data_IF_315869779166
#
_entry.id   IF_315869779166
#
_cell.length_a   1.000
_cell.length_b   1.000
_cell.length_c   1.000
_cell.angle_alpha   90.00
_cell.angle_beta   90.00
_cell.angle_gamma   90.00
#
_symmetry.space_group_name_H-M   'P 1'
#
loop_
_entity.id
_entity.type
_entity.pdbx_description
1 polymer ?
#
# COMPACT_ATOMS: atom_id res chain seq x y z
N UNK A 1 -13.09 21.77 -37.98
CA UNK A 1 -13.06 20.28 -36.89
C UNK A 1 -13.18 20.63 -35.81
N UNK A 2 -13.98 20.08 -34.85
CA UNK A 2 -14.37 20.39 -33.60
C UNK A 2 -13.38 19.71 -32.60
N UNK A 3 -12.71 20.19 -31.51
CA UNK A 3 -11.74 19.94 -30.64
C UNK A 3 -12.22 18.70 -30.05
N UNK A 4 -11.28 17.54 -29.64
CA UNK A 4 -12.05 16.31 -30.03
C UNK A 4 -12.39 15.98 -28.06
N UNK A 5 -11.50 17.15 -27.32
CA UNK A 5 -11.54 16.61 -25.86
C UNK A 5 -12.71 17.62 -25.05
N UNK A 6 -13.42 17.08 -24.14
CA UNK A 6 -14.70 17.59 -23.55
C UNK A 6 -14.23 18.74 -22.41
N UNK A 7 -13.44 19.88 -22.71
CA UNK A 7 -12.80 21.00 -21.92
C UNK A 7 -14.02 21.59 -20.84
N UNK A 8 -15.51 21.43 -21.03
CA UNK A 8 -16.70 21.81 -19.89
C UNK A 8 -16.58 20.78 -19.17
N UNK A 9 -17.04 19.66 -19.50
CA UNK A 9 -16.62 18.65 -18.35
C UNK A 9 -15.81 18.61 -17.51
N UNK A 10 -13.89 18.45 -18.28
CA UNK A 10 -12.98 18.68 -17.04
C UNK A 10 -13.40 20.07 -16.05
N UNK A 11 -13.56 21.21 -16.98
CA UNK A 11 -13.93 21.94 -15.82
C UNK A 11 -14.76 21.68 -14.92
N UNK A 12 -15.71 21.10 -14.89
CA UNK A 12 -17.00 21.37 -14.02
C UNK A 12 -16.44 20.15 -13.24
N UNK A 13 -15.51 19.05 -13.58
CA UNK A 13 -14.68 17.98 -12.53
C UNK A 13 -14.39 18.22 -11.90
N UNK A 14 -12.98 19.36 -11.75
CA UNK A 14 -12.32 20.54 -11.21
C UNK A 14 -13.07 21.10 -10.33
N UNK A 15 -14.22 21.87 -10.32
CA UNK A 15 -14.89 21.91 -9.41
C UNK A 15 -15.36 21.40 -8.22
N UNK A 16 -16.11 20.30 -8.91
CA UNK A 16 -16.27 18.99 -8.26
C UNK A 16 -15.27 18.44 -7.25
N UNK A 17 -13.88 18.48 -7.60
CA UNK A 17 -12.78 18.02 -6.60
C UNK A 17 -12.71 18.82 -5.79
N UNK A 18 -12.77 20.14 -5.74
CA UNK A 18 -12.63 20.94 -4.75
C UNK A 18 -13.10 21.46 -3.81
N UNK A 19 -14.75 21.04 -3.86
CA UNK A 19 -15.13 20.56 -2.95
C UNK A 19 -14.95 19.47 -1.81
N UNK A 20 -14.65 18.50 -2.26
CA UNK A 20 -13.91 16.87 -1.39
C UNK A 20 -12.76 17.36 -1.38
N UNK A 21 -11.67 18.36 -1.47
CA UNK A 21 -10.06 18.03 -1.68
C UNK A 21 -10.04 19.82 -1.76
N UNK A 22 -10.41 20.30 -0.43
CA UNK A 22 -10.06 22.18 -0.51
C UNK A 22 -8.60 22.88 -0.45
N UNK A 23 -7.74 21.58 -0.41
CA UNK A 23 -6.61 22.00 -0.48
C UNK A 23 -5.36 21.78 -2.02
N UNK A 24 -6.71 21.34 -2.68
CA UNK A 24 -6.52 21.77 -4.05
C UNK A 24 -6.51 23.38 -4.37
N UNK A 25 -5.10 23.66 -5.36
CA UNK A 25 -4.39 25.09 -5.28
C UNK A 25 -5.15 25.47 -6.82
N UNK A 26 -4.16 26.17 -7.54
CA UNK A 26 -4.16 26.50 -8.84
C UNK A 26 -3.52 25.65 -9.79
N UNK A 27 -2.03 25.97 -10.20
CA UNK A 27 -1.58 25.21 -11.14
C UNK A 27 -0.37 24.32 -9.87
N UNK A 28 -0.15 24.32 -9.17
CA UNK A 28 0.41 23.54 -8.39
C UNK A 28 -0.09 23.94 -6.66
N UNK A 29 0.37 22.19 -6.48
CA UNK A 29 -0.12 22.13 -4.69
C UNK A 29 1.07 22.82 -3.75
N UNK A 30 0.52 23.05 -2.92
CA UNK A 30 1.98 23.62 -1.95
C UNK A 30 1.57 23.04 -0.95
N UNK A 31 2.56 22.60 -0.17
CA UNK A 31 2.66 21.84 1.03
C UNK A 31 3.39 22.69 1.92
N UNK A 32 3.41 23.22 3.32
CA UNK A 32 4.26 23.59 4.19
C UNK A 32 5.29 22.49 4.85
N UNK A 33 6.23 22.52 5.16
CA UNK A 33 6.98 22.07 5.36
C UNK A 33 7.05 21.60 6.84
N UNK A 34 6.70 20.55 8.11
CA UNK A 34 6.56 19.93 9.09
C UNK A 34 7.86 20.83 10.05
N UNK A 35 7.56 21.82 10.85
CA UNK A 35 8.86 22.18 12.10
C UNK A 35 9.10 20.88 12.55
N UNK A 36 10.24 20.42 13.32
CA UNK A 36 10.81 19.90 14.39
C UNK A 36 11.70 18.82 13.83
N UNK A 37 12.27 18.65 12.46
CA UNK A 37 13.37 18.01 12.04
C UNK A 37 14.69 18.89 11.70
N UNK A 38 15.39 18.33 12.12
CA UNK A 38 16.87 19.05 11.95
C UNK A 38 17.51 18.27 11.13
N UNK A 39 17.20 17.86 10.26
CA UNK A 39 17.99 17.05 9.02
C UNK A 39 16.97 16.30 8.06
N UNK A 40 16.16 16.82 7.73
CA UNK A 40 14.52 16.34 6.89
C UNK A 40 15.09 15.58 5.58
N UNK A 41 14.46 14.55 6.05
CA UNK A 41 14.86 13.54 4.15
C UNK A 41 13.51 13.52 3.69
N UNK A 42 13.03 14.06 2.65
CA UNK A 42 11.64 13.94 2.29
C UNK A 42 11.68 12.57 0.97
N UNK A 43 10.55 11.41 1.72
CA UNK A 43 10.68 9.90 0.48
C UNK A 43 9.46 10.70 -0.46
N UNK A 44 9.22 9.75 -1.86
CA UNK A 44 8.73 9.57 -2.46
C UNK A 44 8.11 8.78 -2.72
N UNK A 45 7.31 7.76 -3.07
CA UNK A 45 6.75 6.89 -3.80
C UNK A 45 5.76 7.19 -5.05
N UNK A 46 5.55 6.56 -5.84
CA UNK A 46 4.81 6.71 -7.56
C UNK A 46 4.61 4.80 -7.43
N UNK A 47 3.36 5.06 -7.66
CA UNK A 47 2.50 3.72 -7.94
C UNK A 47 1.03 4.08 -8.31
N UNK A 48 1.14 2.65 -9.49
CA UNK A 48 -0.93 2.51 -9.87
C UNK A 48 -1.40 1.66 -9.41
N UNK A 49 -2.79 0.98 -9.30
CA UNK A 49 -3.53 0.06 -9.45
C UNK A 49 -3.47 -1.55 -10.11
N UNK A 50 -2.55 -1.11 -11.02
CA UNK A 50 -2.55 -2.13 -11.88
C UNK A 50 -3.74 -2.75 -12.70
N UNK A 51 -3.58 -3.90 -12.79
CA UNK A 51 -4.82 -4.40 -14.00
C UNK A 51 -5.85 -4.62 -13.15
N UNK A 52 -5.87 -4.57 -11.23
CA UNK A 52 -7.17 -4.74 -10.71
C UNK A 52 -8.38 -3.46 -11.17
N UNK A 53 -7.90 -2.36 -12.05
CA UNK A 53 -8.67 -1.37 -12.66
C UNK A 53 -9.44 -2.53 -13.99
N UNK A 54 -9.05 -3.63 -14.41
CA UNK A 54 -10.07 -4.15 -15.57
C UNK A 54 -11.33 -4.56 -14.40
N UNK A 55 -10.84 -5.16 -13.40
CA UNK A 55 -11.99 -5.94 -12.73
C UNK A 55 -13.06 -4.75 -12.53
N UNK A 56 -12.93 -3.70 -11.91
CA UNK A 56 -13.73 -2.43 -12.09
C UNK A 56 -14.27 -2.30 -12.89
N UNK A 57 -13.30 -2.44 -14.05
CA UNK A 57 -14.04 -1.87 -15.67
C UNK A 57 -15.68 -2.76 -15.75
N UNK A 58 -14.86 -4.34 -15.87
CA UNK A 58 -16.18 -5.43 -15.90
C UNK A 58 -17.16 -5.04 -14.79
N UNK A 59 -16.84 -4.99 -13.99
CA UNK A 59 -18.11 -4.93 -12.74
C UNK A 59 -18.63 -3.35 -13.00
N UNK A 60 -18.38 -1.90 -13.34
CA UNK A 60 -18.79 -0.71 -13.19
C UNK A 60 -18.63 -0.61 -12.00
N UNK A 61 -17.63 -1.07 -11.09
CA UNK A 61 -17.70 -0.19 -9.43
C UNK A 61 -16.25 -0.02 -9.40
N UNK A 62 -16.05 1.13 -9.34
CA UNK A 62 -14.55 2.18 -9.61
C UNK A 62 -14.67 2.32 -7.48
N UNK A 63 -15.08 2.61 -6.54
CA UNK A 63 -14.78 2.94 -5.19
C UNK A 63 -14.36 3.10 -4.64
N UNK A 64 -13.92 1.84 -4.65
CA UNK A 64 -12.21 1.49 -4.07
C UNK A 64 -10.81 1.13 -4.67
N UNK A 65 -11.08 1.58 -5.57
CA UNK A 65 -10.10 1.77 -7.02
C UNK A 65 -9.13 3.13 -6.31
N UNK A 66 -9.85 3.69 -5.97
CA UNK A 66 -8.75 5.43 -5.56
C UNK A 66 -8.05 4.97 -4.44
N UNK A 67 -8.97 4.27 -3.18
CA UNK A 67 -8.12 3.83 -2.30
C UNK A 67 -7.29 2.88 -1.99
N UNK A 68 -7.18 1.79 -3.41
CA UNK A 68 -6.14 1.28 -3.70
C UNK A 68 -4.86 1.93 -4.19
N UNK A 69 -5.01 3.29 -5.35
CA UNK A 69 -4.12 3.89 -5.04
C UNK A 69 -2.98 4.74 -4.59
N UNK A 70 -3.94 4.88 -3.64
CA UNK A 70 -2.95 5.75 -2.39
C UNK A 70 -2.46 4.80 -1.08
N UNK A 71 -3.31 3.59 -0.97
CA UNK A 71 -2.55 2.61 -0.40
C UNK A 71 -0.90 2.20 -0.72
N UNK A 72 -1.08 2.23 -2.06
CA UNK A 72 0.14 1.85 -3.18
C UNK A 72 1.01 2.38 -2.76
N UNK A 73 1.21 3.99 -2.59
CA UNK A 73 2.04 4.73 -2.59
C UNK A 73 2.34 5.38 -0.95
N UNK A 74 1.43 4.81 -0.12
CA UNK A 74 2.20 5.46 0.75
C UNK A 74 2.59 4.36 2.00
N UNK A 75 2.08 3.05 1.68
CA UNK A 75 2.65 2.01 1.86
C UNK A 75 3.97 2.02 2.05
N UNK A 76 4.82 2.21 0.74
CA UNK A 76 5.76 2.35 -0.20
C UNK A 76 6.24 3.37 0.86
N UNK A 77 6.10 4.58 0.96
CA UNK A 77 6.75 5.91 1.91
C UNK A 77 6.76 5.27 3.51
N UNK A 78 6.35 4.27 3.98
CA UNK A 78 6.19 4.18 5.37
C UNK A 78 7.43 3.17 5.74
N UNK A 79 7.39 2.59 4.73
CA UNK A 79 8.38 1.45 4.74
C UNK A 79 10.11 1.83 5.19
N UNK A 80 10.56 3.17 5.07
CA UNK A 80 11.40 4.02 5.83
C UNK A 80 11.48 4.57 6.75
N UNK A 81 10.30 4.30 7.55
CA UNK A 81 10.04 5.16 8.72
C UNK A 81 9.56 6.63 8.74
N UNK A 82 9.86 6.84 6.93
CA UNK A 82 8.40 8.38 6.74
C UNK A 82 7.20 8.45 7.11
N UNK A 83 6.75 9.92 7.23
CA UNK A 83 5.87 10.11 8.04
C UNK A 83 5.07 10.58 6.89
N UNK A 84 4.02 9.91 5.72
CA UNK A 84 3.74 10.45 4.48
C UNK A 84 2.79 11.85 4.62
N UNK A 85 3.17 12.65 4.46
CA UNK A 85 2.49 14.42 3.95
C UNK A 85 1.30 14.65 3.52
N UNK A 86 1.13 14.23 2.31
CA UNK A 86 0.53 14.76 0.66
C UNK A 86 0.40 13.76 -0.25
N UNK A 87 -0.47 13.67 -1.09
CA UNK A 87 -0.80 13.15 -2.11
C UNK A 87 -1.37 13.44 -3.52
N UNK A 88 -0.49 13.45 -4.46
CA UNK A 88 -0.96 13.79 -6.00
C UNK A 88 -1.62 12.55 -6.81
N UNK A 89 -2.30 12.80 -7.63
CA UNK A 89 -3.05 12.06 -8.67
C UNK A 89 -2.78 12.11 -10.30
N UNK A 90 -2.87 11.14 -10.74
CA UNK A 90 -3.11 11.54 -12.46
C UNK A 90 -4.44 10.63 -12.79
N UNK A 91 -4.80 10.71 -13.30
CA UNK A 91 -6.49 10.21 -14.27
C UNK A 91 -6.32 10.24 -15.82
N UNK A 92 -5.38 9.26 -16.06
CA UNK A 92 -5.66 9.19 -17.80
C UNK A 92 -7.18 8.40 -18.04
N UNK A 93 -8.30 9.07 -18.96
CA UNK A 93 -9.50 8.25 -19.37
C UNK A 93 -9.09 8.55 -20.70
N UNK A 94 -9.92 7.81 -21.49
CA UNK A 94 -10.58 7.69 -22.81
C UNK A 94 -11.74 8.67 -23.09
N UNK A 95 -12.56 9.17 -22.09
CA UNK A 95 -13.76 9.61 -22.04
C UNK A 95 -13.72 10.05 -20.40
N UNK A 96 -14.38 11.95 -20.16
CA UNK A 96 -14.60 12.23 -19.00
C UNK A 96 -15.82 11.75 -18.89
N UNK A 97 -16.58 10.29 -17.83
CA UNK A 97 -17.43 10.04 -17.22
C UNK A 97 -17.49 10.51 -15.92
N UNK A 98 -18.86 11.15 -15.28
CA UNK A 98 -18.29 12.11 -14.19
C UNK A 98 -18.68 10.64 -13.21
N UNK A 99 -19.38 9.67 -13.37
CA UNK A 99 -19.96 8.73 -12.68
C UNK A 99 -18.65 7.97 -12.11
N UNK A 100 -17.80 7.53 -13.03
CA UNK A 100 -16.56 6.83 -12.85
C UNK A 100 -15.56 7.72 -11.95
N UNK A 101 -15.39 8.96 -12.71
CA UNK A 101 -14.27 9.78 -11.90
C UNK A 101 -14.67 10.54 -10.62
N UNK A 102 -16.23 10.60 -10.19
CA UNK A 102 -16.29 11.07 -8.97
C UNK A 102 -16.64 9.47 -8.05
N UNK A 103 -16.57 8.28 -8.80
CA UNK A 103 -16.27 7.37 -7.83
C UNK A 103 -14.62 7.01 -7.08
N UNK A 104 -13.95 7.07 -8.58
CA UNK A 104 -12.32 7.20 -7.70
C UNK A 104 -11.81 8.40 -7.28
N UNK A 105 -12.53 9.82 -7.67
CA UNK A 105 -12.09 10.55 -6.38
C UNK A 105 -12.65 10.56 -5.01
N UNK A 106 -13.97 9.84 -4.80
CA UNK A 106 -13.84 9.49 -3.58
C UNK A 106 -13.18 8.30 -3.06
N UNK A 107 -13.26 7.03 -3.75
CA UNK A 107 -11.91 6.41 -3.22
C UNK A 107 -10.71 7.03 -2.77
N UNK A 108 -9.75 7.98 -3.75
CA UNK A 108 -8.70 8.81 -3.40
C UNK A 108 -8.83 9.45 -2.24
N UNK A 109 -10.05 10.30 -2.04
CA UNK A 109 -10.12 11.01 -0.87
C UNK A 109 -10.02 10.37 0.14
N UNK A 110 -10.98 9.23 0.23
CA UNK A 110 -10.94 8.11 1.70
C UNK A 110 -9.96 7.49 1.92
N UNK A 111 -8.89 7.03 0.77
CA UNK A 111 -7.40 7.03 0.90
C UNK A 111 -6.18 7.79 1.96
N UNK A 112 -6.91 8.96 1.01
CA UNK A 112 -5.83 10.38 2.28
C UNK A 112 -6.40 10.44 3.49
N UNK A 113 -7.85 10.23 3.75
CA UNK A 113 -8.27 10.60 5.27
C UNK A 113 -8.09 9.86 5.92
N UNK A 114 -7.91 8.23 5.42
CA UNK A 114 -7.20 7.23 6.24
C UNK A 114 -6.10 7.15 6.57
N UNK A 115 -4.81 7.75 5.57
CA UNK A 115 -3.37 7.75 5.40
C UNK A 115 -3.08 9.05 7.00
N UNK A 116 -4.51 9.86 6.85
CA UNK A 116 -3.68 11.22 7.16
C UNK A 116 -3.42 12.26 6.71
N UNK A 117 -3.41 11.90 5.11
CA UNK A 117 -3.06 13.14 4.52
C UNK A 117 -3.69 13.82 3.47
N UNK A 118 -3.51 14.75 3.10
CA UNK A 118 -4.04 16.08 2.26
C UNK A 118 -3.86 15.36 0.61
N UNK A 119 -4.90 15.13 0.01
CA UNK A 119 -5.20 15.60 -1.54
C UNK A 119 -4.72 17.07 -1.55
N UNK A 120 -3.27 17.05 -2.37
CA UNK A 120 -3.55 19.04 -2.42
C UNK A 120 -2.82 19.10 -4.44
N UNK A 121 -2.97 18.21 -5.20
CA UNK A 121 -3.08 18.54 -6.67
C UNK A 121 -3.33 17.33 -7.23
N UNK A 122 -3.30 17.56 -8.52
CA UNK A 122 -3.47 16.24 -9.60
C UNK A 122 -3.97 16.56 -10.90
N UNK A 123 -4.19 15.53 -12.04
CA UNK A 123 -4.04 16.09 -13.13
C UNK A 123 -5.72 14.79 -13.78
N UNK A 124 -6.51 15.32 -14.79
CA UNK A 124 -7.01 14.43 -15.21
C UNK A 124 -6.87 14.76 -16.90
N UNK A 125 -6.67 13.98 -17.38
CA UNK A 125 -6.37 13.75 -18.94
C UNK A 125 -7.11 12.93 -20.08
N UNK A 126 -7.75 13.66 -20.48
CA UNK A 126 -8.91 13.11 -21.32
C UNK A 126 -7.87 12.35 -23.02
N UNK A 127 -8.19 10.82 -23.46
CA UNK A 127 -6.99 10.95 -23.77
C UNK A 127 -8.60 9.89 -25.52
N UNK A 128 -8.71 10.68 -26.51
CA UNK A 128 -10.13 9.87 -27.07
C UNK A 128 -9.94 9.15 -28.00
N UNK A 129 -8.26 8.77 -28.23
CA UNK A 129 -8.53 7.65 -28.70
C UNK A 129 -7.82 6.34 -28.07
N UNK A 130 -7.98 6.57 -26.95
CA UNK A 130 -7.42 5.32 -26.10
C UNK A 130 -8.53 5.27 -24.72
N UNK A 131 -8.95 4.04 -24.99
CA UNK A 131 -10.57 3.88 -24.57
C UNK A 131 -9.95 3.09 -23.15
N UNK A 132 -8.64 3.10 -22.91
CA UNK A 132 -8.46 2.91 -21.26
C UNK A 132 -8.31 3.83 -20.65
N UNK A 133 -9.06 3.61 -19.34
CA UNK A 133 -8.52 4.49 -18.22
C UNK A 133 -7.25 4.18 -17.09
N UNK A 134 -6.65 4.36 -16.88
CA UNK A 134 -5.32 4.23 -16.00
C UNK A 134 -5.07 5.21 -15.07
N UNK A 135 -4.54 5.02 -13.43
CA UNK A 135 -4.17 5.82 -12.58
C UNK A 135 -3.18 5.95 -12.58
N UNK A 136 -2.06 6.49 -12.11
CA UNK A 136 -1.31 7.03 -10.92
C UNK A 136 -1.11 7.86 -9.91
N UNK A 137 -0.47 7.58 -8.63
CA UNK A 137 -0.32 8.13 -7.18
C UNK A 137 1.00 8.44 -7.07
N UNK A 138 1.08 9.58 -6.14
CA UNK A 138 2.40 10.36 -5.79
C UNK A 138 2.28 10.52 -4.43
N UNK A 139 2.64 9.46 -3.74
CA UNK A 139 2.89 10.28 -2.20
C UNK A 139 4.31 10.99 -1.44
N UNK A 140 4.48 11.78 -1.33
CA UNK A 140 5.48 12.10 -0.29
C UNK A 140 5.40 12.00 0.99
N UNK A 141 6.39 11.72 1.85
CA UNK A 141 6.73 12.15 3.32
C UNK A 141 7.67 12.55 3.50
N UNK A 142 7.82 12.45 5.10
CA UNK A 142 9.03 12.94 5.33
C UNK A 142 10.00 12.01 7.05
N UNK A 143 10.99 12.52 6.99
CA UNK A 143 11.59 11.24 8.18
C UNK A 143 12.84 12.32 8.11
N UNK A 144 13.37 12.30 9.54
CA UNK A 144 14.30 12.48 9.81
C UNK A 144 15.83 11.73 9.82
N UNK A 145 16.79 11.95 9.25
CA UNK A 145 17.91 11.52 8.51
C UNK A 145 18.28 10.39 9.26
N UNK A 146 18.92 10.50 10.51
CA UNK A 146 18.73 9.63 11.41
C UNK A 146 17.88 8.34 11.99
N UNK A 147 16.87 8.57 11.83
CA UNK A 147 15.69 7.98 12.14
C UNK A 147 15.16 6.97 10.42
N UNK A 148 16.02 7.12 9.64
CA UNK A 148 15.51 6.40 8.75
C UNK A 148 16.01 4.54 8.86
N UNK A 149 14.94 3.88 8.26
CA UNK A 149 14.80 2.43 8.40
C UNK A 149 15.45 2.02 7.70
N UNK A 150 16.37 1.72 7.15
CA UNK A 150 17.29 0.68 5.62
C UNK A 150 17.49 -0.11 5.96
N UNK A 151 17.10 -1.05 7.02
CA UNK A 151 17.73 -2.54 7.35
C UNK A 151 18.96 -2.99 7.99
N UNK A 152 20.22 -1.70 7.70
CA UNK A 152 20.92 -2.19 7.80
C UNK A 152 21.32 -2.49 9.43
N UNK A 153 20.54 -2.26 10.37
CA UNK A 153 20.80 -3.21 11.76
C UNK A 153 20.39 -4.32 12.06
N UNK A 154 19.50 -4.92 11.01
CA UNK A 154 19.11 -6.45 11.14
C UNK A 154 20.20 -7.44 10.97
N UNK A 155 20.08 -8.55 12.02
CA UNK A 155 20.79 -9.46 12.22
C UNK A 155 20.23 -11.33 12.01
N UNK A 156 20.96 -11.83 12.31
CA UNK A 156 20.27 -13.28 12.03
C UNK A 156 19.70 -13.48 13.23
N UNK A 157 18.23 -14.56 13.40
CA UNK A 157 17.55 -14.81 14.44
C UNK A 157 16.66 -13.33 14.93
N UNK A 158 16.91 -12.05 14.35
CA UNK A 158 15.70 -10.78 14.33
C UNK A 158 14.44 -11.49 14.01
N UNK A 159 13.26 -10.89 14.27
CA UNK A 159 11.61 -11.78 14.50
C UNK A 159 11.23 -11.34 13.22
N UNK A 160 10.61 -11.54 12.21
CA UNK A 160 9.47 -11.05 11.08
C UNK A 160 8.15 -11.07 10.96
N UNK A 161 7.42 -9.98 11.50
CA UNK A 161 6.13 -9.62 12.22
C UNK A 161 5.40 -9.77 10.53
N UNK A 162 4.12 -10.54 10.53
CA UNK A 162 3.51 -10.22 9.52
C UNK A 162 2.00 -9.26 9.83
N UNK A 163 1.64 -8.40 9.00
CA UNK A 163 0.48 -7.59 9.73
C UNK A 163 -0.60 -8.00 8.53
N UNK A 164 -1.64 -8.48 8.83
CA UNK A 164 -2.81 -8.98 7.82
C UNK A 164 -3.10 -8.09 6.72
N UNK A 165 -3.63 -8.56 5.61
CA UNK A 165 -3.96 -8.06 4.71
C UNK A 165 -5.72 -7.96 4.38
N UNK A 166 -6.56 -6.97 3.93
CA UNK A 166 -7.41 -7.18 3.58
C UNK A 166 -8.16 -8.41 2.55
N UNK A 167 -7.37 -9.04 1.87
CA UNK A 167 -7.44 -9.65 0.90
C UNK A 167 -6.19 -9.38 -0.48
N UNK A 168 -6.37 -9.76 -1.65
CA UNK A 168 -5.55 -9.65 -2.42
C UNK A 168 -4.35 -7.87 -2.50
N UNK A 169 -5.11 -7.44 -2.14
CA UNK A 169 -4.80 -6.26 -2.29
C UNK A 169 -4.64 -5.38 -4.04
N UNK A 170 -3.53 -5.06 -4.49
CA UNK A 170 -3.92 -4.58 -5.70
C UNK A 170 -2.93 -5.43 -6.30
N UNK A 171 -2.04 -6.82 -6.66
CA UNK A 171 -1.45 -7.83 -6.41
C UNK A 171 -1.83 -8.91 -6.87
N UNK A 172 -1.01 -9.79 -8.21
CA UNK A 172 -1.53 -10.78 -8.88
C UNK A 172 -2.74 -11.03 -9.87
N UNK A 173 -3.42 -9.58 -10.15
CA UNK A 173 -4.94 -9.42 -10.92
C UNK A 173 -4.77 -9.92 -12.18
N UNK A 174 -3.46 -9.70 -12.54
CA UNK A 174 -3.23 -9.87 -13.92
C UNK A 174 -3.67 -11.68 -14.28
N UNK A 175 -3.31 -12.52 -13.38
CA UNK A 175 -3.52 -13.57 -13.30
C UNK A 175 -5.43 -14.07 -12.74
N UNK A 176 -5.55 -13.39 -11.70
CA UNK A 176 -7.13 -13.06 -11.69
C UNK A 176 -8.10 -12.68 -13.12
N UNK A 177 -7.61 -11.64 -13.95
CA UNK A 177 -8.57 -11.33 -14.97
C UNK A 177 -8.34 -12.55 -16.06
N UNK A 178 -7.28 -13.30 -16.38
CA UNK A 178 -7.06 -14.75 -16.85
C UNK A 178 -7.82 -15.21 -16.35
N UNK A 179 -8.11 -15.97 -15.02
CA UNK A 179 -9.13 -16.63 -14.75
C UNK A 179 -10.73 -16.31 -14.92
N UNK A 180 -10.95 -15.12 -14.78
CA UNK A 180 -12.05 -14.19 -15.40
C UNK A 180 -12.52 -14.79 -16.45
N UNK A 181 -11.53 -14.49 -17.59
CA UNK A 181 -11.58 -14.70 -19.08
C UNK A 181 -12.03 -16.01 -19.34
N UNK A 182 -11.48 -17.02 -18.20
CA UNK A 182 -11.13 -18.30 -19.08
C UNK A 182 -12.39 -18.88 -18.35
N UNK A 183 -13.45 -17.84 -17.28
CA UNK A 183 -14.69 -18.29 -16.82
C UNK A 183 -14.18 -19.48 -15.62
N UNK A 184 -13.16 -19.35 -15.07
CA UNK A 184 -12.93 -20.28 -13.92
C UNK A 184 -13.37 -19.86 -12.42
N UNK A 185 -13.50 -18.33 -12.73
CA UNK A 185 -13.70 -17.99 -11.55
C UNK A 185 -15.15 -16.88 -11.88
N UNK A 186 -16.45 -16.04 -11.11
CA UNK A 186 -17.06 -15.73 -10.84
C UNK A 186 -16.86 -14.53 -10.16
N UNK A 187 -17.75 -13.25 -10.59
CA UNK A 187 -17.68 -11.85 -9.98
C UNK A 187 -18.53 -12.64 -8.55
N UNK A 188 -19.90 -12.98 -8.65
CA UNK A 188 -20.70 -13.47 -7.42
C UNK A 188 -20.27 -14.25 -6.29
N UNK A 189 -19.18 -14.89 -6.99
CA UNK A 189 -18.75 -16.27 -6.26
C UNK A 189 -17.31 -15.68 -5.64
N UNK A 190 -17.04 -14.46 -5.83
CA UNK A 190 -15.52 -13.43 -5.18
C UNK A 190 -15.52 -12.15 -5.00
N UNK A 191 -16.82 -11.74 -4.63
CA UNK A 191 -16.73 -10.05 -4.07
C UNK A 191 -15.69 -9.63 -3.48
N UNK A 192 -14.72 -10.36 -2.81
CA UNK A 192 -13.54 -10.09 -2.21
C UNK A 192 -12.44 -9.82 -3.07
N UNK A 193 -12.74 -10.21 -4.50
CA UNK A 193 -11.66 -9.54 -5.14
C UNK A 193 -11.48 -7.62 -5.65
N UNK A 194 -12.25 -7.16 -4.98
CA UNK A 194 -12.61 -5.43 -5.27
C UNK A 194 -12.25 -4.79 -3.85
N UNK A 195 -12.38 -6.24 -2.55
CA UNK A 195 -11.42 -4.80 -1.21
C UNK A 195 -10.18 -4.38 -1.55
N UNK A 196 -10.44 -3.04 -0.72
CA UNK A 196 -9.06 -2.04 -1.17
C UNK A 196 -8.13 -2.57 -0.25
N UNK A 197 -7.30 -2.08 -0.81
CA UNK A 197 -5.82 -2.28 0.08
C UNK A 197 -5.23 -1.70 1.24
N UNK A 198 -5.00 -2.87 2.27
CA UNK A 198 -5.00 -2.15 3.75
C UNK A 198 -3.87 -0.94 3.62
N UNK A 199 -4.25 0.36 4.05
CA UNK A 199 -3.28 1.85 3.99
C UNK A 199 -3.05 1.20 6.02
N UNK A 200 -1.92 1.35 5.99
CA UNK A 200 -1.01 0.78 7.21
C UNK A 200 -0.19 2.26 8.39
N UNK A 201 -0.22 3.27 7.74
CA UNK A 201 0.44 4.15 7.97
C UNK A 201 0.07 5.09 9.35
N UNK A 202 -1.46 4.74 10.16
CA UNK A 202 -1.42 5.15 10.92
C UNK A 202 -1.13 4.15 12.15
N UNK A 203 -1.00 2.65 11.91
CA UNK A 203 -0.66 1.99 12.90
C UNK A 203 0.93 1.98 12.54
N UNK A 204 1.68 1.81 11.69
CA UNK A 204 3.38 1.98 11.40
C UNK A 204 3.17 3.35 12.07
N UNK A 205 2.70 4.28 12.42
CA UNK A 205 3.05 5.36 13.20
C UNK A 205 2.92 5.20 14.60
N UNK A 206 2.12 4.46 15.04
CA UNK A 206 2.51 4.51 16.23
C UNK A 206 3.73 2.94 17.02
N UNK A 207 3.84 2.24 16.19
CA UNK A 207 5.17 1.67 16.02
C UNK A 207 6.35 2.60 16.19
N UNK A 208 6.46 3.47 15.93
CA UNK A 208 7.69 4.58 15.53
C UNK A 208 8.06 5.15 16.53
N UNK A 209 6.86 5.50 17.81
CA UNK A 209 6.63 5.74 18.72
C UNK A 209 7.58 5.18 20.11
N UNK A 210 8.57 6.18 20.62
CA UNK A 210 8.88 5.27 21.63
C UNK A 210 8.01 5.03 23.21
N UNK A 211 7.48 4.31 23.29
CA UNK A 211 6.65 3.77 23.94
C UNK A 211 6.86 2.31 24.45
N UNK A 212 8.03 1.24 24.44
CA UNK A 212 7.96 0.01 24.93
C UNK A 212 8.40 0.04 26.36
N UNK A 213 7.60 -0.81 26.70
CA UNK A 213 7.50 -1.27 28.28
C UNK A 213 8.62 -1.87 28.59
N UNK A 214 9.21 -3.22 27.65
CA UNK A 214 10.41 -3.97 28.22
C UNK A 214 12.23 -2.91 28.08
N UNK A 215 12.68 -2.34 28.66
CA UNK A 215 13.83 -1.73 28.60
C UNK A 215 15.30 -2.68 29.75
N UNK A 216 15.79 -2.99 28.76
CA UNK A 216 17.35 -4.02 29.36
C UNK A 216 17.99 -2.32 29.45
N UNK A 217 18.83 -2.62 30.35
CA UNK A 217 20.41 -1.98 30.23
C UNK A 217 21.04 -1.51 29.61
N UNK A 218 21.13 -2.00 28.48
CA UNK A 218 22.45 -2.21 27.19
C UNK A 218 21.30 -1.36 25.96
N UNK A 219 19.92 -0.98 26.26
CA UNK A 219 19.32 -1.14 24.95
C UNK A 219 19.01 1.03 24.92
N UNK A 220 18.96 0.79 23.17
CA UNK A 220 18.58 2.24 22.96
C UNK A 220 18.86 3.29 23.32
N UNK A 221 19.49 4.57 22.87
CA UNK A 221 19.21 6.04 23.06
C UNK A 221 16.94 6.06 23.12
N UNK A 222 16.90 6.41 24.01
CA UNK A 222 15.14 6.61 24.18
C UNK A 222 15.01 7.02 23.31
N UNK A 223 15.19 7.31 21.93
CA UNK A 223 14.62 8.05 20.69
C UNK A 223 14.71 6.90 19.47
N UNK A 224 15.09 5.55 19.92
CA UNK A 224 15.42 4.71 19.05
C UNK A 224 14.55 4.31 18.75
N UNK A 225 13.75 3.99 17.58
CA UNK A 225 12.49 2.55 17.72
C UNK A 225 13.11 1.08 17.13
N UNK A 226 12.38 -0.02 18.08
CA UNK A 226 13.25 -1.24 17.39
C UNK A 226 12.74 -1.67 16.30
N UNK A 227 12.55 -0.95 15.41
CA UNK A 227 11.71 -1.67 13.79
C UNK A 227 12.98 -1.36 13.29
N UNK A 228 13.58 -2.23 12.77
CA UNK A 228 15.10 -2.31 12.01
C UNK A 228 14.56 -2.38 10.59
N UNK A 229 13.60 -2.81 9.81
CA UNK A 229 12.92 -3.19 8.38
C UNK A 229 11.49 -3.00 8.54
N UNK A 230 10.97 -2.58 7.04
CA UNK A 230 9.56 -2.75 7.07
C UNK A 230 9.85 -3.21 5.45
N UNK A 231 8.69 -3.88 5.01
CA UNK A 231 8.32 -4.18 3.97
C UNK A 231 7.12 -3.97 3.62
N UNK A 232 6.21 -3.61 2.70
CA UNK A 232 4.79 -3.53 1.90
C UNK A 232 5.15 -4.84 0.82
N UNK A 233 4.08 -5.40 0.97
CA UNK A 233 3.84 -7.05 0.33
C UNK A 233 2.74 -7.11 -0.98
N UNK A 234 3.69 -6.74 -1.70
CA UNK A 234 3.45 -6.26 -3.37
C UNK A 234 3.67 -7.63 -4.57
N UNK A 235 3.50 -7.34 -5.68
CA UNK A 235 4.32 -8.36 -6.45
C UNK A 235 5.59 -8.82 -6.06
N UNK A 236 5.66 -10.12 -6.76
CA UNK A 236 6.80 -10.81 -5.96
C UNK A 236 6.61 -12.28 -5.00
N UNK A 237 5.79 -11.56 -4.06
CA UNK A 237 5.23 -12.11 -2.76
C UNK A 237 5.91 -11.89 -1.59
N UNK A 238 5.72 -12.69 -0.50
CA UNK A 238 6.19 -12.44 0.47
C UNK A 238 7.54 -12.39 0.70
N UNK A 239 8.42 -13.07 -0.09
CA UNK A 239 9.89 -13.69 0.11
C UNK A 239 10.36 -12.82 -0.34
N UNK A 240 10.03 -12.04 -1.62
CA UNK A 240 10.42 -11.07 -2.39
C UNK A 240 10.74 -9.51 -2.13
N UNK A 241 9.81 -9.08 -1.49
CA UNK A 241 9.69 -8.13 -0.63
C UNK A 241 10.27 -8.31 0.65
N UNK A 242 10.02 -9.18 1.69
CA UNK A 242 10.76 -9.10 3.13
C UNK A 242 12.26 -8.82 2.39
N UNK A 243 12.67 -9.84 1.88
CA UNK A 243 14.32 -9.65 1.05
C UNK A 243 14.71 -8.22 0.45
N UNK A 244 14.22 -7.46 0.01
CA UNK A 244 14.41 -6.29 0.22
C UNK A 244 14.84 -5.15 1.20
N UNK A 245 14.53 -5.43 2.36
CA UNK A 245 14.91 -4.58 3.57
C UNK A 245 16.16 -5.34 4.28
N UNK A 246 16.30 -6.89 3.99
CA UNK A 246 17.79 -7.39 4.09
C UNK A 246 18.83 -6.87 3.90
N UNK A 247 19.95 -6.78 4.70
CA UNK A 247 21.34 -6.73 4.87
C UNK A 247 21.96 -8.48 3.66
N UNK A 248 22.54 -7.94 2.71
CA UNK A 248 23.10 -9.05 1.72
C UNK A 248 23.43 -10.18 2.53
N UNK A 249 23.39 -11.26 2.60
CA UNK A 249 23.97 -12.49 3.01
C UNK A 249 22.67 -12.84 4.06
N UNK A 250 21.81 -12.45 4.26
CA UNK A 250 20.32 -12.71 5.10
C UNK A 250 19.54 -12.82 4.09
N UNK A 251 18.81 -14.26 4.95
CA UNK A 251 17.79 -14.42 4.12
C UNK A 251 16.06 -14.39 5.18
N UNK A 252 15.17 -14.71 4.70
CA UNK A 252 13.96 -14.55 5.38
C UNK A 252 13.64 -16.14 5.58
N UNK A 253 13.19 -17.15 6.95
CA UNK A 253 12.72 -18.14 6.86
C UNK A 253 11.36 -18.06 7.66
N UNK A 254 10.23 -18.64 6.53
CA UNK A 254 9.06 -18.26 6.81
C UNK A 254 8.31 -19.18 6.87
N UNK A 255 7.15 -19.40 8.13
CA UNK A 255 6.56 -20.19 8.77
C UNK A 255 5.21 -19.79 8.05
N UNK A 256 4.85 -20.63 7.05
CA UNK A 256 3.81 -20.65 5.99
C UNK A 256 2.69 -20.74 7.13
N UNK A 257 2.78 -21.67 8.03
CA UNK A 257 1.37 -22.25 9.12
C UNK A 257 1.41 -21.35 10.13
N UNK A 258 2.24 -20.34 10.54
CA UNK A 258 1.82 -19.47 11.36
C UNK A 258 0.61 -18.53 11.56
N UNK A 259 0.04 -18.04 10.70
CA UNK A 259 -1.14 -17.26 10.32
C UNK A 259 -1.98 -18.10 9.61
N UNK A 260 -3.59 -17.63 9.98
CA UNK A 260 -4.94 -18.22 8.66
C UNK A 260 -4.53 -17.45 7.44
N UNK A 261 -4.59 -18.23 6.46
CA UNK A 261 -4.44 -18.06 4.77
C UNK A 261 -6.13 -17.54 4.34
N UNK A 262 -6.30 -16.66 4.31
CA UNK A 262 -7.63 -16.07 4.07
C UNK A 262 -8.24 -17.08 2.44
N UNK A 263 -10.03 -17.43 2.87
CA UNK A 263 -10.03 -18.03 2.17
C UNK A 263 -10.16 -18.09 0.32
N UNK A 264 -10.59 -16.80 0.09
CA UNK A 264 -9.96 -15.88 -1.31
C UNK A 264 -9.41 -16.80 -2.08
N UNK A 265 -8.05 -17.16 -1.64
CA UNK A 265 -6.94 -17.29 -2.21
C UNK A 265 -6.92 -19.20 -2.12
N UNK A 266 -7.74 -19.62 -1.33
CA UNK A 266 -7.98 -21.17 -1.52
C UNK A 266 -8.49 -21.34 -2.50
N UNK A 267 -9.41 -20.48 -3.14
CA UNK A 267 -10.24 -20.45 -4.20
C UNK A 267 -9.91 -20.20 -5.26
N UNK A 268 -8.56 -19.36 -5.54
CA UNK A 268 -7.63 -19.03 -6.65
C UNK A 268 -7.13 -20.23 -6.97
N UNK A 269 -6.12 -20.84 -5.98
CA UNK A 269 -5.57 -21.85 -6.14
C UNK A 269 -6.19 -22.84 -6.74
N UNK A 270 -7.57 -23.14 -6.02
CA UNK A 270 -8.56 -24.07 -6.74
C UNK A 270 -8.96 -24.51 -7.95
N UNK A 271 -9.32 -22.97 -8.41
CA UNK A 271 -10.31 -22.71 -9.44
C UNK A 271 -9.04 -22.76 -10.53
N UNK A 272 -7.65 -21.66 -10.32
CA UNK A 272 -7.21 -21.69 -11.70
C UNK A 272 -5.84 -22.72 -11.50
N UNK A 273 -5.96 -23.99 -11.03
CA UNK A 273 -5.06 -24.95 -10.53
C UNK A 273 -3.96 -24.44 -10.34
N UNK A 274 -3.66 -23.27 -9.54
CA UNK A 274 -2.42 -22.49 -9.68
C UNK A 274 -1.23 -23.45 -8.33
N UNK A 275 -0.41 -23.47 -8.95
CA UNK A 275 0.68 -24.19 -7.67
C UNK A 275 1.11 -23.38 -6.48
N UNK A 276 0.73 -24.09 -5.46
CA UNK A 276 1.53 -23.76 -4.27
C UNK A 276 2.79 -22.39 -4.38
N UNK A 277 3.92 -22.94 -4.65
CA UNK A 277 4.92 -22.24 -4.96
C UNK A 277 4.75 -21.31 -5.79
N UNK A 278 3.83 -20.96 -6.75
CA UNK A 278 3.39 -19.95 -8.11
C UNK A 278 2.76 -18.67 -6.96
N UNK A 279 1.63 -19.40 -5.91
CA UNK A 279 0.60 -18.95 -5.33
C UNK A 279 1.37 -17.62 -4.67
N UNK A 280 2.57 -18.36 -3.53
CA UNK A 280 3.56 -17.56 -2.74
C UNK A 280 4.30 -16.60 -3.64
N UNK A 281 4.72 -16.34 -4.71
CA UNK A 281 5.38 -15.66 -5.33
C UNK A 281 4.51 -14.86 -5.94
N UNK A 282 2.75 -14.91 -6.41
CA UNK A 282 2.23 -13.98 -7.20
C UNK A 282 1.26 -13.30 -5.93
N UNK A 283 1.35 -13.52 -5.26
CA UNK A 283 0.27 -13.30 -4.04
C UNK A 283 0.78 -12.75 -2.44
N UNK A 284 0.13 -12.29 -1.64
CA UNK A 284 0.44 -11.56 -0.33
C UNK A 284 0.29 -13.18 0.91
N UNK A 285 -0.65 -14.01 0.51
CA UNK A 285 -1.38 -14.86 1.37
C UNK A 285 -1.98 -14.82 2.69
N UNK A 286 -2.54 -13.47 2.61
CA UNK A 286 -3.25 -12.69 3.87
C UNK A 286 -1.73 -12.26 4.87
N UNK A 287 -1.13 -11.67 3.94
CA UNK A 287 0.09 -10.71 5.04
C UNK A 287 0.45 -9.69 3.94
N UNK A 288 -0.12 -8.36 4.16
CA UNK A 288 -0.05 -7.11 3.38
C UNK A 288 1.37 -5.92 3.76
N UNK A 289 2.06 -6.10 5.14
CA UNK A 289 3.19 -5.60 5.61
C UNK A 289 3.94 -6.52 6.64
N UNK A 290 5.28 -6.13 6.79
CA UNK A 290 6.22 -6.60 7.84
C UNK A 290 6.65 -6.20 8.33
N UNK A 291 7.13 -6.24 9.86
CA UNK A 291 8.12 -5.38 10.18
C UNK A 291 9.16 -6.40 10.72
N UNK A 292 10.71 -6.27 10.59
CA UNK A 292 11.68 -7.33 11.48
C UNK A 292 12.02 -6.50 12.27
N UNK A 293 12.17 -6.99 13.45
CA UNK A 293 12.60 -6.66 15.08
C UNK A 293 13.38 -7.67 16.04
N UNK A 294 14.29 -6.72 16.79
CA UNK A 294 14.95 -7.64 17.54
C UNK A 294 14.05 -8.85 18.42
N UNK A 295 14.30 -10.04 18.69
CA UNK A 295 13.24 -10.93 19.44
C UNK A 295 12.56 -10.12 20.78
N UNK A 296 13.36 -9.71 21.49
CA UNK A 296 13.08 -8.98 22.69
C UNK A 296 11.93 -7.62 22.13
N UNK A 297 11.82 -7.29 21.24
CA UNK A 297 10.33 -6.43 20.77
C UNK A 297 9.47 -7.27 20.29
N UNK A 298 9.78 -8.25 20.03
CA UNK A 298 8.27 -9.02 19.70
C UNK A 298 6.96 -8.71 20.21
N UNK A 299 6.74 -9.25 21.51
CA UNK A 299 5.56 -9.26 22.44
C UNK A 299 5.23 -7.71 22.48
N UNK A 300 6.03 -6.75 22.40
CA UNK A 300 5.51 -4.73 22.51
C UNK A 300 4.78 -4.96 21.27
N UNK A 301 5.91 -5.06 20.25
CA UNK A 301 5.13 -5.15 18.58
C UNK A 301 3.96 -5.98 18.68
N UNK A 302 3.50 -7.07 19.00
CA UNK A 302 2.40 -8.20 18.77
C UNK A 302 1.11 -7.24 19.13
N UNK A 303 1.44 -6.66 20.88
CA UNK A 303 0.59 -6.28 21.24
C UNK A 303 0.16 -4.72 20.96
N UNK A 304 1.09 -4.08 20.18
CA UNK A 304 0.75 -2.62 19.61
C UNK A 304 0.16 -2.56 18.50
N UNK A 305 0.20 -3.73 17.58
CA UNK A 305 -0.97 -3.87 16.43
C UNK A 305 -2.10 -4.47 16.43
N UNK A 306 -1.90 -5.32 17.72
CA UNK A 306 -3.64 -6.65 17.46
C UNK A 306 -4.26 -5.45 17.80
N UNK A 307 -4.25 -4.20 18.69
CA UNK A 307 -5.90 -3.64 18.37
C UNK A 307 -6.52 -2.93 17.26
N UNK A 308 -5.37 -3.10 16.07
CA UNK A 308 -6.06 -2.24 15.51
C UNK A 308 -5.95 -3.49 13.68
N UNK A 309 -5.31 -4.35 14.08
CA UNK A 309 -5.00 -6.00 13.04
C UNK A 309 -4.81 -7.33 13.43
N UNK A 310 -5.22 -7.92 12.78
CA UNK A 310 -4.36 -9.33 13.07
C UNK A 310 -3.03 -9.38 13.23
N UNK A 311 -1.70 -10.08 13.98
CA UNK A 311 -0.49 -10.33 13.30
C UNK A 311 -0.09 -11.09 13.55
N UNK A 312 1.32 -11.70 13.56
CA UNK A 312 1.92 -12.88 13.74
C UNK A 312 3.44 -13.05 13.87
N UNK A 313 3.95 -13.46 14.35
CA UNK A 313 5.41 -13.85 14.08
C UNK A 313 5.41 -14.95 13.12
N UNK A 314 5.41 -14.39 11.90
CA UNK A 314 5.66 -15.45 10.86
C UNK A 314 6.67 -15.86 10.11
N UNK A 315 8.07 -15.60 10.87
CA UNK A 315 9.46 -15.99 10.78
C UNK A 315 10.71 -15.44 11.58
N UNK A 316 11.77 -15.59 11.06
CA UNK A 316 12.92 -15.36 11.20
C UNK A 316 14.25 -15.13 10.31
N UNK A 317 14.98 -13.69 10.58
CA UNK A 317 16.04 -13.62 9.46
C UNK A 317 16.79 -14.42 10.07
N UNK A 318 17.88 -15.03 8.70
CA UNK A 318 18.77 -16.10 8.59
C UNK A 318 19.59 -16.15 7.83
N UNK A 319 21.23 -16.86 8.19
CA UNK A 319 22.14 -16.59 7.45
C UNK A 319 21.76 -17.23 5.94
N UNK A 320 22.24 -17.22 4.66
CA UNK A 320 21.89 -17.08 3.09
C UNK A 320 22.48 -19.00 3.23
#
# INVERSE_FOLDING_TARGET
MKYPVDIEAGNAFVERIKTVAPSIGGFSGMFKVPSGYDNPVLVSGADGVGTKINIAKIWNDYKTIGEDLVAMCVNDVICCGAKPLYFLDYISTGRMDDKILDQIMFGIVNGCQKAGIELIGGETAEHPRQNDLDLAGFCTGIVEEKKIIDGSRIKPGDKIIGIESSGLHSNGYSMINRMLFMQKIFYKDTPELMTPTTIYAKQIAKLLKPKFVHKTPDMLSREETPILGMAHITGGGLLENVSRCLPKGLTAHIDWNSWPMPPIFNKIMLAGEVPEEEMKRVFNLGIGFCVVVPQWAEDDILMTITPYHDCWTIGEVVVE
#
